data_IF_631318626384
#
_entry.id   IF_631318626384
#
_cell.length_a   1.000
_cell.length_b   1.000
_cell.length_c   1.000
_cell.angle_alpha   90.00
_cell.angle_beta   90.00
_cell.angle_gamma   90.00
#
_symmetry.space_group_name_H-M   'P 1'
#
loop_
_entity.id
_entity.type
_entity.pdbx_description
1 polymer ?
#
# COMPACT_ATOMS: atom_id res chain seq x y z
N UNK A 1 -4.06 -6.31 -42.62
CA UNK A 1 -4.75 -6.36 -41.21
C UNK A 1 -5.25 -5.02 -40.80
N UNK A 2 -6.29 -4.58 -40.36
CA UNK A 2 -6.51 -2.92 -39.59
C UNK A 2 -5.99 -2.74 -38.60
N UNK A 3 -5.78 -1.74 -38.11
CA UNK A 3 -5.41 -0.59 -37.07
C UNK A 3 -6.11 -1.12 -35.90
N UNK A 4 -7.52 -1.71 -35.67
CA UNK A 4 -8.08 -2.13 -34.57
C UNK A 4 -8.03 -3.26 -34.39
N UNK A 5 -7.77 -4.55 -35.26
CA UNK A 5 -7.17 -5.88 -34.96
C UNK A 5 -5.62 -5.66 -34.53
N UNK A 6 -4.84 -5.05 -34.67
CA UNK A 6 -3.09 -4.98 -34.26
C UNK A 6 -3.29 -4.33 -32.87
N UNK A 7 -4.06 -3.10 -32.70
CA UNK A 7 -4.41 -2.80 -31.18
C UNK A 7 -5.29 -3.61 -30.18
N UNK A 8 -6.17 -4.87 -30.57
CA UNK A 8 -6.24 -5.98 -29.67
C UNK A 8 -5.92 -6.63 -29.55
N UNK A 9 -4.77 -7.34 -30.28
CA UNK A 9 -3.82 -8.12 -30.42
C UNK A 9 -2.47 -7.52 -29.34
N UNK A 10 -2.11 -6.26 -29.38
CA UNK A 10 -1.40 -5.48 -28.57
C UNK A 10 -2.03 -5.74 -27.10
N UNK A 11 -3.10 -5.33 -27.05
CA UNK A 11 -3.52 -5.26 -25.22
C UNK A 11 -3.89 -6.43 -25.31
N UNK A 12 -4.18 -7.57 -25.77
CA UNK A 12 -4.46 -9.22 -25.00
C UNK A 12 -3.15 -9.74 -24.89
N UNK A 13 -1.92 -9.45 -25.63
CA UNK A 13 -0.58 -9.57 -25.33
C UNK A 13 -0.24 -8.90 -23.97
N UNK A 14 -0.31 -7.65 -23.56
CA UNK A 14 0.10 -6.76 -22.48
C UNK A 14 -0.97 -7.51 -21.44
N UNK A 15 -1.69 -7.28 -21.66
CA UNK A 15 -2.38 -8.23 -20.08
C UNK A 15 -2.04 -9.45 -19.95
N UNK A 16 -1.77 -10.34 -20.85
CA UNK A 16 -1.19 -11.86 -20.61
C UNK A 16 0.36 -11.63 -19.86
N UNK A 17 1.05 -10.71 -20.60
CA UNK A 17 2.33 -10.38 -19.66
C UNK A 17 2.28 -10.13 -18.19
N UNK A 18 1.12 -9.21 -17.92
CA UNK A 18 0.90 -8.42 -16.54
C UNK A 18 0.09 -9.90 -15.83
N UNK A 19 -0.29 -10.40 -16.15
CA UNK A 19 -0.97 -11.56 -15.17
C UNK A 19 0.16 -12.47 -15.40
N UNK A 20 0.87 -13.19 -16.37
CA UNK A 20 2.05 -13.71 -16.11
C UNK A 20 3.42 -13.37 -15.06
N UNK A 21 3.89 -11.87 -15.50
CA UNK A 21 4.39 -11.38 -14.35
C UNK A 21 3.93 -11.84 -13.18
N UNK A 22 2.61 -11.48 -12.96
CA UNK A 22 2.32 -11.14 -11.26
C UNK A 22 2.17 -12.77 -10.77
N UNK A 23 1.89 -13.39 -11.58
CA UNK A 23 1.67 -15.31 -11.05
C UNK A 23 3.38 -15.56 -10.78
N UNK A 24 3.91 -15.27 -11.93
CA UNK A 24 6.06 -15.49 -11.71
C UNK A 24 6.61 -14.82 -10.01
N UNK A 25 5.98 -13.29 -10.33
CA UNK A 25 6.81 -12.80 -8.98
C UNK A 25 6.31 -13.63 -7.82
N UNK A 26 4.51 -14.17 -7.55
CA UNK A 26 4.32 -14.26 -6.52
C UNK A 26 4.54 -15.85 -6.22
N UNK A 27 4.73 -16.30 -6.87
CA UNK A 27 4.74 -17.58 -6.76
C UNK A 27 6.36 -18.71 -6.93
N UNK A 28 7.31 -17.69 -7.99
CA UNK A 28 8.60 -17.85 -7.96
C UNK A 28 9.17 -16.65 -7.89
N UNK A 29 9.24 -15.78 -6.99
CA UNK A 29 10.12 -14.61 -7.33
C UNK A 29 11.65 -14.35 -7.22
N UNK A 30 12.47 -15.57 -6.81
CA UNK A 30 13.76 -15.92 -7.19
C UNK A 30 14.17 -16.23 -8.89
N UNK A 31 13.24 -17.27 -9.13
CA UNK A 31 13.37 -17.24 -10.78
C UNK A 31 13.08 -16.09 -11.71
N UNK A 32 11.70 -15.22 -11.21
CA UNK A 32 11.53 -14.26 -12.02
C UNK A 32 12.30 -13.11 -11.44
N UNK A 33 13.08 -13.01 -10.70
CA UNK A 33 14.06 -11.75 -10.31
C UNK A 33 15.33 -12.16 -11.44
N UNK A 34 16.22 -13.70 -10.92
CA UNK A 34 17.09 -13.49 -11.80
C UNK A 34 17.00 -13.72 -13.33
N UNK A 35 15.50 -14.05 -13.95
CA UNK A 35 15.73 -13.76 -15.08
C UNK A 35 15.17 -12.23 -15.89
N UNK A 36 14.77 -11.71 -14.59
CA UNK A 36 14.27 -10.12 -15.20
C UNK A 36 14.84 -9.22 -15.64
N UNK A 37 15.03 -8.71 -17.24
CA UNK A 37 15.75 -8.08 -17.92
C UNK A 37 16.02 -6.57 -17.01
N UNK A 38 17.12 -5.92 -16.83
CA UNK A 38 17.80 -4.80 -16.38
C UNK A 38 17.51 -3.78 -17.10
N UNK A 39 17.60 -3.63 -18.21
CA UNK A 39 17.03 -2.62 -19.48
C UNK A 39 16.26 -3.03 -20.44
N UNK A 40 15.47 -2.06 -21.08
CA UNK A 40 14.69 -1.86 -22.30
C UNK A 40 13.36 -0.87 -22.04
N UNK A 41 13.71 0.34 -21.00
CA UNK A 41 12.61 1.33 -21.24
C UNK A 41 11.67 0.94 -19.44
N UNK A 42 11.11 1.93 -19.47
CA UNK A 42 9.89 2.14 -18.00
C UNK A 42 8.63 1.81 -18.20
N UNK A 43 8.65 1.89 -19.69
CA UNK A 43 7.07 1.76 -19.82
C UNK A 43 6.62 0.63 -19.29
N UNK A 44 7.09 -0.92 -19.63
CA UNK A 44 6.07 -2.27 -18.99
C UNK A 44 6.29 -2.13 -18.04
N UNK A 45 7.62 -1.76 -16.78
CA UNK A 45 7.44 -2.03 -15.61
C UNK A 45 6.08 -1.13 -14.93
N UNK A 46 6.17 0.03 -15.90
CA UNK A 46 5.29 1.16 -15.28
C UNK A 46 3.58 0.69 -15.66
N UNK A 47 3.37 0.01 -17.31
CA UNK A 47 2.27 -0.74 -17.13
C UNK A 47 1.58 -1.75 -16.30
N UNK A 48 2.89 -2.57 -15.80
CA UNK A 48 2.74 -3.35 -14.84
C UNK A 48 2.24 -2.71 -13.54
N UNK A 49 3.03 -1.61 -13.14
CA UNK A 49 2.57 -1.59 -11.36
C UNK A 49 0.85 -0.70 -11.86
N UNK A 50 0.59 -0.03 -12.85
CA UNK A 50 -0.25 0.35 -12.70
C UNK A 50 -1.47 -0.31 -12.75
N UNK A 51 -1.56 -1.23 -13.44
CA UNK A 51 -2.36 -2.13 -13.81
C UNK A 51 -2.67 -3.57 -12.41
N UNK A 52 -1.45 -3.27 -11.40
CA UNK A 52 -1.75 -3.78 -9.95
C UNK A 52 -2.05 -2.92 -9.23
N UNK A 53 -2.25 -1.24 -9.56
CA UNK A 53 -2.67 -0.82 -8.78
C UNK A 53 -4.71 -0.01 -8.72
N UNK A 54 -4.72 -0.77 -9.98
CA UNK A 54 -6.16 -0.97 -10.75
C UNK A 54 -6.51 -2.10 -10.28
N UNK A 55 -6.00 -3.14 -9.86
CA UNK A 55 -6.83 -4.62 -9.71
C UNK A 55 -6.68 -4.34 -7.80
N UNK A 56 -5.74 -3.53 -7.13
CA UNK A 56 -5.82 -2.90 -5.87
C UNK A 56 -7.56 -2.36 -5.69
N UNK A 57 -7.79 -1.08 -6.87
CA UNK A 57 -8.94 -0.50 -6.68
C UNK A 57 -10.10 -1.26 -6.79
N UNK A 58 -10.61 -1.90 -7.54
CA UNK A 58 -11.46 -3.05 -7.76
C UNK A 58 -11.56 -3.53 -6.81
N UNK A 59 -10.85 -4.42 -6.04
CA UNK A 59 -10.54 -4.81 -4.68
C UNK A 59 -11.11 -3.94 -3.50
N UNK A 60 -10.74 -3.16 -3.29
CA UNK A 60 -11.36 -1.91 -2.19
C UNK A 60 -12.89 -1.51 -3.15
N UNK A 61 -13.37 -1.23 -4.02
CA UNK A 61 -14.50 -1.57 -4.43
C UNK A 61 -15.47 -3.07 -3.81
N UNK A 62 -15.12 -3.94 -4.07
CA UNK A 62 -15.64 -4.99 -3.60
C UNK A 62 -15.68 -4.68 -2.14
N UNK A 63 -14.87 -4.66 -1.19
CA UNK A 63 -14.69 -4.57 -0.04
C UNK A 63 -15.35 -3.26 0.70
N UNK A 64 -15.84 -2.69 -0.10
CA UNK A 64 -17.08 -1.46 0.26
C UNK A 64 -18.08 -1.79 0.46
N UNK A 65 -18.63 -2.76 -0.19
CA UNK A 65 -19.99 -3.41 -0.44
C UNK A 65 -20.15 -3.88 1.07
N UNK A 66 -19.19 -4.99 2.04
CA UNK A 66 -18.89 -4.77 3.45
C UNK A 66 -18.84 -4.15 4.34
N UNK A 67 -18.70 -2.70 4.09
CA UNK A 67 -18.12 -1.27 4.80
C UNK A 67 -16.89 -1.99 5.31
N UNK A 68 -16.11 -2.55 4.62
CA UNK A 68 -14.90 -2.78 5.38
C UNK A 68 -13.73 -2.50 3.75
N UNK A 69 -12.22 -1.90 4.87
CA UNK A 69 -11.58 -1.48 3.55
C UNK A 69 -11.34 0.57 3.80
N UNK A 70 -10.38 0.65 2.94
CA UNK A 70 -10.30 1.94 2.79
C UNK A 70 -10.68 3.06 1.74
N UNK A 71 -12.15 2.62 1.31
CA UNK A 71 -13.03 3.34 0.63
C UNK A 71 -14.14 3.24 1.62
N UNK A 72 -14.38 4.27 2.76
CA UNK A 72 -15.04 4.04 3.30
C UNK A 72 -16.73 4.67 2.60
N UNK A 73 -16.79 4.80 1.04
CA UNK A 73 -18.29 4.71 0.55
C UNK A 73 -17.87 3.98 -1.06
N UNK A 74 -19.12 3.69 -1.46
CA UNK A 74 -18.84 3.35 -2.65
C UNK A 74 -18.50 3.97 -3.87
N UNK A 75 -19.26 5.81 -3.76
CA UNK A 75 -18.68 7.14 -4.47
C UNK A 75 -17.37 6.62 -4.23
N UNK A 76 -16.74 6.83 -3.18
CA UNK A 76 -15.05 7.24 -3.13
C UNK A 76 -14.26 5.98 -3.63
N UNK A 77 -15.03 4.87 -3.67
CA UNK A 77 -14.31 3.81 -4.25
C UNK A 77 -14.45 3.75 -5.38
N UNK A 78 -15.26 4.70 -6.39
CA UNK A 78 -15.28 4.47 -7.81
C UNK A 78 -13.87 5.53 -8.25
N UNK A 79 -14.04 6.75 -7.44
CA UNK A 79 -12.74 7.59 -7.63
C UNK A 79 -11.35 7.24 -7.30
N UNK A 80 -11.31 6.10 -6.65
CA UNK A 80 -10.09 5.18 -6.78
C UNK A 80 -9.49 4.78 -8.14
N UNK A 81 -10.72 4.33 -9.12
CA UNK A 81 -10.35 3.80 -10.14
C UNK A 81 -9.28 4.65 -11.03
N UNK A 82 -9.56 5.83 -11.09
CA UNK A 82 -9.01 7.03 -11.55
C UNK A 82 -7.41 7.11 -11.43
N UNK A 83 -7.90 7.82 -9.39
CA UNK A 83 -6.51 8.34 -8.75
C UNK A 83 -6.01 7.22 -8.44
N UNK A 84 -6.05 6.50 -8.11
CA UNK A 84 -4.82 5.23 -7.79
C UNK A 84 -3.97 4.42 -8.83
N UNK A 85 -4.46 4.16 -10.49
CA UNK A 85 -3.00 4.45 -11.24
C UNK A 85 -2.12 5.69 -11.24
N UNK A 86 -2.64 6.80 -11.09
CA UNK A 86 -1.76 8.08 -11.52
C UNK A 86 -1.03 7.83 -10.05
N UNK A 87 -1.74 7.77 -8.90
CA UNK A 87 -0.84 8.40 -7.59
C UNK A 87 0.22 6.91 -7.63
N UNK A 88 0.03 5.48 -8.04
CA UNK A 88 0.83 4.40 -7.99
C UNK A 88 2.17 4.72 -8.58
N UNK A 89 1.47 5.56 -9.99
CA UNK A 89 2.64 5.80 -10.86
C UNK A 89 3.75 7.11 -10.08
N UNK A 90 3.06 8.24 -9.99
CA UNK A 90 4.18 8.98 -8.95
C UNK A 90 4.71 8.68 -7.80
N UNK A 91 4.08 7.74 -6.83
CA UNK A 91 4.84 7.41 -5.66
C UNK A 91 5.85 5.94 -5.98
N UNK A 92 5.72 5.36 -7.12
CA UNK A 92 6.24 4.52 -7.75
C UNK A 92 7.56 4.48 -8.23
N UNK A 93 7.70 5.98 -9.02
CA UNK A 93 8.90 6.39 -8.95
C UNK A 93 9.72 7.31 -7.49
N UNK A 94 8.95 7.58 -6.99
CA UNK A 94 9.95 8.35 -5.79
C UNK A 94 10.53 7.09 -4.70
N UNK A 95 9.04 6.02 -4.92
CA UNK A 95 9.71 4.79 -4.26
C UNK A 95 10.90 4.01 -4.68
N UNK A 96 10.87 3.90 -6.13
CA UNK A 96 12.05 3.49 -6.87
C UNK A 96 13.41 4.16 -6.86
N UNK A 97 13.36 5.50 -6.34
CA UNK A 97 14.45 6.50 -5.99
C UNK A 97 14.94 6.21 -5.14
N UNK A 98 14.08 5.86 -4.04
CA UNK A 98 14.48 5.75 -2.62
C UNK A 98 15.07 4.20 -2.47
N UNK A 99 14.54 3.39 -3.07
CA UNK A 99 15.00 1.89 -3.61
C UNK A 99 16.49 1.93 -4.00
N UNK A 100 16.66 2.73 -5.13
CA UNK A 100 17.67 2.84 -5.77
C UNK A 100 19.18 3.32 -4.78
N UNK A 101 18.86 4.47 -3.83
CA UNK A 101 19.64 5.19 -2.93
C UNK A 101 19.90 3.91 -2.05
N UNK A 102 19.08 3.32 -1.45
CA UNK A 102 18.79 2.24 -0.37
C UNK A 102 19.97 1.03 -0.79
N UNK A 103 20.02 0.40 -2.05
CA UNK A 103 20.50 -0.19 -2.68
C UNK A 103 22.25 -0.19 -3.36
N UNK A 104 22.33 1.39 -3.44
CA UNK A 104 23.88 2.19 -3.34
C UNK A 104 24.52 2.21 -2.08
N UNK A 105 23.73 2.42 -1.33
CA UNK A 105 24.44 2.79 0.08
C UNK A 105 24.77 1.23 0.51
N UNK A 106 23.61 -0.10 0.03
CA UNK A 106 24.10 -1.61 0.04
C UNK A 106 25.71 -2.38 -1.07
N UNK A 107 25.92 -1.15 -1.65
CA UNK A 107 27.50 -1.27 -2.65
C UNK A 107 26.60 -2.02 -4.05
N UNK A 108 25.41 -1.32 -4.19
CA UNK A 108 24.85 -1.77 -6.17
C UNK A 108 25.19 -0.85 -7.37
N UNK A 109 25.66 -1.70 -8.17
CA UNK A 109 26.48 -0.83 -9.19
C UNK A 109 25.25 -0.50 -10.37
N UNK A 110 23.93 -1.10 -9.77
CA UNK A 110 23.01 -1.00 -10.77
C UNK A 110 22.30 0.09 -11.13
N UNK A 111 21.36 0.54 -12.06
CA UNK A 111 21.00 2.21 -12.57
C UNK A 111 19.59 2.07 -11.75
N UNK A 112 18.92 3.54 -12.02
CA UNK A 112 17.38 3.59 -11.51
C UNK A 112 16.35 2.59 -12.57
N UNK A 113 16.87 2.51 -13.75
CA UNK A 113 15.92 2.05 -14.47
C UNK A 113 15.67 0.53 -14.04
N UNK A 114 16.69 -0.55 -13.32
CA UNK A 114 16.86 -1.85 -12.94
C UNK A 114 16.03 -1.86 -11.14
N UNK A 115 16.55 -0.54 -10.73
CA UNK A 115 15.83 -0.41 -9.63
C UNK A 115 13.99 -0.18 -9.25
N UNK A 116 13.92 0.92 -10.71
CA UNK A 116 12.47 0.83 -10.75
C UNK A 116 11.43 -0.30 -11.03
N UNK A 117 12.04 -1.24 -11.91
CA UNK A 117 11.92 -2.57 -12.01
C UNK A 117 11.66 -3.12 -11.13
N UNK A 118 12.50 -3.72 -10.61
CA UNK A 118 12.54 -4.22 -8.96
C UNK A 118 11.32 -3.37 -8.22
N UNK A 119 11.20 -2.24 -8.33
CA UNK A 119 9.85 -1.93 -7.24
C UNK A 119 8.44 -2.10 -7.57
N UNK A 120 8.71 -1.99 -8.95
CA UNK A 120 6.93 -2.37 -10.09
C UNK A 120 7.00 -3.52 -9.99
N UNK A 121 7.84 -4.60 -9.87
CA UNK A 121 6.98 -5.97 -10.16
C UNK A 121 7.14 -6.30 -8.50
N UNK A 122 7.53 -5.71 -7.44
CA UNK A 122 7.32 -6.21 -6.15
C UNK A 122 6.31 -5.84 -6.03
N UNK A 123 5.28 -4.49 -6.65
CA UNK A 123 3.98 -4.62 -6.51
C UNK A 123 3.19 -5.84 -6.71
N UNK A 124 3.64 -6.55 -7.23
CA UNK A 124 2.63 -7.81 -7.92
C UNK A 124 1.65 -8.20 -6.46
N UNK A 125 2.36 -7.60 -5.03
CA UNK A 125 1.49 -8.21 -4.01
C UNK A 125 0.36 -7.31 -3.61
N UNK A 126 0.38 -6.38 -4.26
CA UNK A 126 -0.96 -5.63 -3.90
C UNK A 126 -1.80 -6.07 -3.98
N UNK A 127 -2.77 -6.29 -4.65
CA UNK A 127 -4.39 -6.88 -5.08
C UNK A 127 -4.30 -8.13 -3.68
N UNK A 128 -3.40 -8.57 -3.43
CA UNK A 128 -3.43 -9.71 -1.54
C UNK A 128 -3.29 -8.85 -0.55
N UNK A 129 -2.86 -8.35 -0.69
CA UNK A 129 -2.18 -7.28 0.44
C UNK A 129 -3.56 -6.58 0.76
N UNK A 130 -4.52 -6.07 -0.65
CA UNK A 130 -5.43 -5.74 -0.92
C UNK A 130 -7.01 -6.17 0.11
N UNK A 131 -6.80 -7.28 -0.15
CA UNK A 131 -7.90 -8.40 0.61
C UNK A 131 -7.35 -8.84 2.35
N UNK A 132 -5.89 -8.72 2.19
CA UNK A 132 -5.64 -9.11 3.55
C UNK A 132 -5.69 -8.26 4.65
N UNK A 133 -6.09 -6.61 4.12
CA UNK A 133 -6.11 -5.38 5.01
C UNK A 133 -7.28 -5.49 5.41
N UNK A 134 -8.57 -6.46 5.44
CA UNK A 134 -9.64 -6.29 5.68
C UNK A 134 -9.78 -7.10 6.98
N UNK A 135 -8.02 -7.48 7.39
CA UNK A 135 -7.82 -8.18 8.45
C UNK A 135 -7.01 -7.20 9.49
N UNK A 136 -7.87 -6.26 10.07
CA UNK A 136 -6.39 -5.33 10.94
C UNK A 136 -5.64 -5.76 11.77
N UNK A 137 -4.19 -5.37 11.51
CA UNK A 137 -2.72 -5.59 11.40
C UNK A 137 -2.00 -6.92 10.87
N UNK A 138 -2.91 -7.74 10.90
CA UNK A 138 -2.15 -9.19 10.39
C UNK A 138 -2.57 -9.01 8.73
N UNK A 139 -3.08 -8.16 8.23
CA UNK A 139 -3.04 -7.92 6.66
C UNK A 139 -1.78 -7.23 6.57
N UNK A 140 -1.39 -5.86 7.28
CA UNK A 140 -0.42 -5.17 7.08
C UNK A 140 0.39 -5.99 7.56
N UNK A 141 1.08 -6.70 8.79
CA UNK A 141 2.05 -7.51 8.59
C UNK A 141 2.29 -8.49 7.67
N UNK A 142 1.74 -9.17 7.58
CA UNK A 142 1.87 -10.42 6.10
C UNK A 142 2.12 -9.78 4.69
N UNK A 143 1.36 -8.52 4.65
CA UNK A 143 2.08 -8.11 3.39
C UNK A 143 3.47 -7.30 3.50
N UNK A 144 3.78 -6.77 4.70
CA UNK A 144 4.56 -6.21 4.58
C UNK A 144 6.47 -7.69 4.65
N UNK A 145 6.13 -8.40 5.61
CA UNK A 145 7.12 -9.44 5.57
C UNK A 145 7.12 -9.97 4.11
N UNK A 146 5.98 -10.30 2.91
CA UNK A 146 5.92 -10.20 1.92
C UNK A 146 6.70 -9.36 0.70
N UNK A 147 6.48 -8.36 1.08
CA UNK A 147 7.34 -6.77 0.38
C UNK A 147 8.64 -7.30 0.97
N UNK A 148 9.32 -7.44 2.20
CA UNK A 148 10.42 -7.56 2.60
C UNK A 148 11.05 -9.34 1.77
N UNK A 149 10.10 -9.70 1.73
CA UNK A 149 10.59 -11.03 1.35
C UNK A 149 11.13 -10.66 -0.35
N UNK A 150 10.26 -9.82 -1.12
CA UNK A 150 10.33 -9.83 -2.75
C UNK A 150 11.57 -8.71 -2.92
N UNK A 151 11.89 -7.57 -1.58
CA UNK A 151 12.84 -6.75 -2.07
C UNK A 151 14.23 -7.15 -1.70
N UNK A 152 14.79 -8.31 -0.28
CA UNK A 152 15.71 -8.96 -0.19
C UNK A 152 16.07 -9.86 -1.43
N UNK A 153 14.93 -10.40 -2.45
CA UNK A 153 15.02 -11.35 -3.71
C UNK A 153 15.34 -10.31 -4.50
N UNK A 154 15.20 -9.31 -5.11
CA UNK A 154 15.64 -8.50 -5.76
C UNK A 154 17.01 -8.12 -5.63
N UNK A 155 17.40 -7.72 -4.46
CA UNK A 155 18.92 -7.82 -4.03
C UNK A 155 19.75 -8.95 -4.03
N UNK A 156 19.19 -10.11 -3.88
CA UNK A 156 20.45 -10.63 -4.12
C UNK A 156 20.16 -11.27 -5.70
N UNK A 157 19.32 -11.23 -6.22
CA UNK A 157 19.55 -11.99 -7.83
C UNK A 157 19.71 -10.35 -8.85
N UNK A 158 19.09 -9.99 -8.52
CA UNK A 158 19.25 -8.40 -9.57
C UNK A 158 20.04 -7.52 -8.93
N UNK A 159 20.48 -6.98 -7.78
CA UNK A 159 21.81 -6.42 -7.02
C UNK A 159 23.27 -6.95 -6.97
N UNK A 160 22.94 -8.30 -7.27
CA UNK A 160 24.04 -8.85 -6.64
C UNK A 160 24.93 -9.04 -5.39
N UNK A 161 23.59 -8.46 -4.43
CA UNK A 161 24.45 -8.02 -2.71
C UNK A 161 24.05 -9.70 -2.06
N UNK A 162 25.05 -9.50 -0.53
CA UNK A 162 24.99 -10.61 0.23
C UNK A 162 23.38 -10.67 1.03
N UNK A 163 22.83 -11.86 0.79
CA UNK A 163 21.60 -12.21 1.23
C UNK A 163 21.25 -11.56 3.10
N UNK A 164 22.48 -11.74 3.80
CA UNK A 164 22.48 -11.58 4.92
C UNK A 164 22.58 -9.81 4.78
N UNK A 165 22.86 -8.77 4.56
CA UNK A 165 22.83 -8.02 4.33
C UNK A 165 21.77 -7.22 3.81
N UNK A 166 20.62 -7.84 2.89
CA UNK A 166 19.68 -7.86 2.30
C UNK A 166 18.82 -7.75 3.20
N UNK A 167 18.82 -8.62 4.03
CA UNK A 167 18.20 -9.23 5.21
C UNK A 167 18.17 -8.76 6.39
N UNK A 168 18.86 -8.01 6.21
CA UNK A 168 19.23 -6.93 7.91
C UNK A 168 18.21 -5.69 7.58
N UNK A 169 19.21 -4.95 5.97
CA UNK A 169 18.42 -3.71 6.17
C UNK A 169 16.97 -3.50 5.73
N UNK A 170 16.60 -4.38 4.92
CA UNK A 170 15.18 -4.76 4.49
C UNK A 170 13.92 -5.41 5.79
N UNK A 171 15.05 -5.62 6.86
CA UNK A 171 14.16 -6.46 7.91
C UNK A 171 14.05 -5.25 8.76
N UNK A 172 15.00 -4.36 9.17
CA UNK A 172 14.71 -2.90 10.25
C UNK A 172 13.92 -2.21 9.40
N UNK A 173 13.94 -2.12 8.09
CA UNK A 173 12.80 -1.36 7.60
C UNK A 173 11.97 -1.85 7.58
N UNK A 174 11.46 -2.72 7.73
CA UNK A 174 10.28 -3.59 7.88
C UNK A 174 9.45 -3.77 9.44
N UNK A 175 10.70 -3.96 10.24
CA UNK A 175 10.52 -3.66 11.57
C UNK A 175 9.86 -2.41 12.30
N UNK A 176 10.43 -0.99 11.28
CA UNK A 176 9.71 0.25 11.77
C UNK A 176 8.59 0.40 11.24
N UNK A 177 8.64 -0.07 9.94
CA UNK A 177 7.12 -0.05 8.98
C UNK A 177 5.99 -0.49 9.81
N UNK A 178 6.55 -1.92 10.56
CA UNK A 178 5.46 -2.74 10.90
C UNK A 178 4.91 -1.64 12.45
N UNK A 179 5.71 -1.34 13.43
CA UNK A 179 5.24 -0.74 14.51
C UNK A 179 4.85 0.50 14.19
N UNK A 180 4.98 1.37 13.38
CA UNK A 180 4.05 2.93 12.44
C UNK A 180 2.80 2.67 12.24
N UNK A 181 2.80 0.83 11.20
CA UNK A 181 1.37 0.38 10.88
C UNK A 181 0.20 0.23 12.28
N UNK A 182 0.99 -0.50 12.96
CA UNK A 182 0.31 -1.00 14.02
C UNK A 182 -0.16 0.58 15.08
N UNK A 183 0.72 1.24 15.48
CA UNK A 183 0.93 2.70 16.23
C UNK A 183 -0.15 3.15 15.30
N UNK A 184 -0.43 3.84 14.11
CA UNK A 184 -1.44 4.28 13.40
C UNK A 184 -2.90 3.57 13.38
N UNK A 185 -2.77 1.98 13.11
CA UNK A 185 -4.05 1.37 13.04
C UNK A 185 -4.83 1.76 14.16
N UNK A 186 -3.94 1.45 15.45
CA UNK A 186 -4.49 1.29 16.89
C UNK A 186 -4.95 3.10 17.35
N UNK A 187 -4.04 4.01 16.74
CA UNK A 187 -4.53 5.52 17.04
C UNK A 187 -5.73 6.13 15.91
N UNK A 188 -6.00 5.50 14.59
CA UNK A 188 -7.28 5.51 13.91
C UNK A 188 -8.50 4.66 14.38
N UNK A 189 -7.89 3.70 15.23
CA UNK A 189 -9.56 2.88 16.26
C UNK A 189 -10.04 3.85 17.08
N UNK A 190 -8.66 3.91 17.61
CA UNK A 190 -9.50 5.24 18.77
C UNK A 190 -9.53 5.90 19.04
N UNK A 191 -9.48 6.99 17.53
CA UNK A 191 -10.10 8.06 17.20
C UNK A 191 -11.13 7.95 16.86
N UNK A 192 -11.81 6.60 16.05
CA UNK A 192 -12.79 6.17 15.82
C UNK A 192 -14.35 5.85 16.93
N UNK A 193 -13.37 5.23 17.62
CA UNK A 193 -14.34 5.01 19.07
C UNK A 193 -15.04 6.29 19.60
N UNK A 194 -14.12 7.20 20.15
CA UNK A 194 -14.25 8.32 20.60
C UNK A 194 -15.41 9.19 19.70
N UNK A 195 -15.03 9.16 18.40
CA UNK A 195 -15.84 9.99 17.19
C UNK A 195 -17.15 9.23 17.81
N UNK A 196 -17.33 8.01 17.73
CA UNK A 196 -18.67 7.65 17.61
C UNK A 196 -19.47 8.02 19.28
N UNK A 197 -18.97 7.50 20.12
CA UNK A 197 -19.04 7.79 21.32
C UNK A 197 -19.70 9.46 21.64
N UNK A 198 -18.95 10.47 20.97
CA UNK A 198 -18.95 11.61 20.76
C UNK A 198 -20.37 12.12 20.09
N UNK A 199 -20.66 11.34 18.78
CA UNK A 199 -21.69 11.35 18.11
C UNK A 199 -23.10 11.18 18.73
N UNK A 200 -23.21 9.71 19.62
CA UNK A 200 -24.20 9.09 20.33
C UNK A 200 -24.41 10.55 21.68
N UNK A 201 -23.42 10.86 22.28
CA UNK A 201 -23.58 12.12 23.34
C UNK A 201 -24.36 13.51 22.92
N UNK A 202 -23.73 13.88 21.77
CA UNK A 202 -24.32 14.87 20.40
C UNK A 202 -25.73 14.88 20.01
N UNK A 203 -26.32 13.21 19.60
CA UNK A 203 -27.22 12.84 19.43
C UNK A 203 -28.53 12.89 20.49
N UNK A 204 -28.00 12.45 21.91
CA UNK A 204 -28.99 12.80 23.08
C UNK A 204 -28.94 14.24 23.88
N UNK A 205 -27.81 15.06 23.24
CA UNK A 205 -28.02 16.06 23.69
C UNK A 205 -29.56 17.51 22.81
N UNK A 206 -29.51 16.81 21.77
CA UNK A 206 -31.03 17.28 21.33
C UNK A 206 -31.75 17.00 22.26
N UNK A 207 -31.90 15.57 22.86
CA UNK A 207 -33.03 15.16 24.08
C UNK A 207 -32.96 15.89 25.11
N UNK A 208 -31.92 16.55 25.80
CA UNK A 208 -31.18 16.77 26.86
C UNK A 208 -31.99 18.04 27.70
N UNK A 209 -32.04 18.19 28.61
CA UNK A 209 -32.21 19.57 28.95
C UNK A 209 -31.28 20.34 28.99
N UNK A 210 -31.58 22.17 29.13
CA UNK A 210 -30.52 23.20 28.70
C UNK A 210 -29.38 23.05 30.19
N UNK A 211 -29.65 22.44 31.26
CA UNK A 211 -28.85 22.17 31.80
C UNK A 211 -27.80 20.92 32.38
N UNK A 212 -28.54 19.99 31.85
CA UNK A 212 -27.64 18.66 31.22
C UNK A 212 -26.58 18.95 30.56
N UNK A 213 -27.08 19.45 29.19
CA UNK A 213 -26.23 19.95 28.28
C UNK A 213 -24.72 20.93 28.41
N UNK A 214 -25.24 21.97 29.77
CA UNK A 214 -24.17 23.00 30.30
C UNK A 214 -23.42 22.11 31.07
N UNK A 215 -23.73 21.03 31.93
CA UNK A 215 -22.86 20.00 32.70
C UNK A 215 -22.01 19.28 31.88
N UNK A 216 -22.51 18.71 30.70
CA UNK A 216 -21.76 17.53 29.84
C UNK A 216 -20.49 18.72 29.15
N UNK A 217 -20.92 20.00 28.63
CA UNK A 217 -19.92 20.96 28.18
C UNK A 217 -18.65 21.58 29.27
N UNK A 218 -19.42 21.58 30.19
CA UNK A 218 -18.25 21.60 30.99
C UNK A 218 -17.02 20.64 32.04
N UNK A 219 -17.74 19.41 31.94
CA UNK A 219 -17.04 18.16 31.99
C UNK A 219 -15.95 17.83 30.87
N UNK A 220 -16.61 18.05 29.56
CA UNK A 220 -15.65 17.95 28.48
C UNK A 220 -14.54 19.33 28.39
N UNK A 221 -14.84 20.52 28.44
CA UNK A 221 -13.73 21.45 28.86
C UNK A 221 -12.97 21.37 30.10
N UNK A 222 -13.18 20.83 31.35
CA UNK A 222 -12.68 20.12 31.74
C UNK A 222 -11.11 19.34 31.75
N UNK A 223 -11.87 18.40 31.31
CA UNK A 223 -11.18 17.17 30.49
C UNK A 223 -10.32 17.93 29.12
N UNK A 224 -10.19 18.80 28.50
CA UNK A 224 -9.27 19.30 27.74
C UNK A 224 -8.41 20.01 28.74
N UNK A 225 -8.87 21.07 29.14
CA UNK A 225 -8.01 21.79 30.45
C UNK A 225 -6.89 20.88 30.69
N UNK A 226 -6.93 19.53 31.71
CA UNK A 226 -6.53 18.73 32.21
C UNK A 226 -5.69 17.45 31.78
N UNK A 227 -6.06 17.37 30.00
CA UNK A 227 -5.07 16.81 28.80
C UNK A 227 -4.20 18.20 28.66
N UNK A 228 -4.40 19.17 28.62
CA UNK A 228 -3.40 20.04 28.30
C UNK A 228 -1.87 20.36 29.25
N UNK A 229 -2.37 20.49 30.46
CA UNK A 229 -1.50 19.89 31.88
C UNK A 229 -0.87 19.03 31.72
N UNK A 230 -1.32 17.90 31.16
CA UNK A 230 -0.61 16.86 31.75
C UNK A 230 0.48 16.26 29.83
N UNK A 231 0.38 17.29 28.74
CA UNK A 231 1.70 16.87 27.68
C UNK A 231 2.57 17.50 28.29
#
# INVERSE_FOLDING_TARGET
MDNRTERQLDLQAQISSVVKDMISVITNPVAFYKQMPKTGGLVNPLIFMAAMGIAGAIIQIFLSFFHVGMAGSFGMALAYIIIMPIMVAIFGFIAAAILMLIWKVMGSNENYETAFRCAAYASAISPITGLLNAIPYIGAIIGLAWMTYLLVTASVEVHGLQAKTAWIVFGIIAAIMAVMSISSQHAARKLSSNMQDLNKDLGNIEQMSPEEAGKKAGEFLKGMQQGAEKQ
#
